data_IF_603738275654
#
_entry.id   IF_603738275654
#
_cell.length_a   1.000
_cell.length_b   1.000
_cell.length_c   1.000
_cell.angle_alpha   90.00
_cell.angle_beta   90.00
_cell.angle_gamma   90.00
#
_symmetry.space_group_name_H-M   'P 1'
#
loop_
_entity.id
_entity.type
_entity.pdbx_description
1 polymer ?
#
# COMPACT_ATOMS: atom_id res chain seq x y z
N UNK A 1 -5.08 6.30 -47.84
CA UNK A 1 -4.47 4.92 -47.74
C UNK A 1 -5.20 4.24 -46.00
N UNK A 2 -6.38 3.53 -45.67
CA UNK A 2 -6.71 3.09 -44.47
C UNK A 2 -6.30 1.89 -43.95
N UNK A 3 -5.23 1.66 -43.30
CA UNK A 3 -4.88 1.04 -42.37
C UNK A 3 -5.62 1.37 -41.02
N UNK A 4 -6.78 0.93 -41.38
CA UNK A 4 -7.70 0.35 -40.44
C UNK A 4 -7.78 -1.11 -39.63
N UNK A 5 -7.43 -1.41 -39.68
CA UNK A 5 -7.28 -3.10 -39.32
C UNK A 5 -6.95 -2.97 -37.55
N UNK A 6 -8.37 -3.17 -37.23
CA UNK A 6 -9.35 -3.09 -35.78
C UNK A 6 -7.99 -4.21 -35.56
N UNK A 7 -7.86 -3.37 -34.24
CA UNK A 7 -7.38 -4.03 -32.57
C UNK A 7 -8.62 -4.53 -32.32
N UNK A 8 -9.20 -5.60 -32.15
CA UNK A 8 -10.26 -6.26 -31.21
C UNK A 8 -10.00 -6.06 -29.97
N UNK A 9 -10.62 -4.89 -29.12
CA UNK A 9 -10.36 -4.46 -28.06
C UNK A 9 -10.14 -6.00 -26.74
N UNK A 10 -8.75 -6.10 -26.89
CA UNK A 10 -8.17 -7.83 -26.34
C UNK A 10 -9.29 -7.19 -24.94
N UNK A 11 -9.69 -8.59 -24.41
CA UNK A 11 -10.69 -8.64 -23.36
C UNK A 11 -9.98 -8.70 -22.08
N UNK A 12 -10.32 -7.99 -21.16
CA UNK A 12 -9.73 -7.98 -19.69
C UNK A 12 -9.12 -9.32 -19.10
N UNK A 13 -8.44 -9.74 -18.78
CA UNK A 13 -8.00 -10.89 -18.15
C UNK A 13 -8.46 -10.91 -16.83
N UNK A 14 -8.78 -12.82 -16.53
CA UNK A 14 -9.11 -12.66 -15.21
C UNK A 14 -8.10 -12.28 -13.57
N UNK A 15 -8.86 -11.63 -13.02
CA UNK A 15 -7.95 -11.07 -12.09
C UNK A 15 -6.50 -12.23 -10.96
N UNK A 16 -7.03 -13.25 -11.44
CA UNK A 16 -6.07 -14.15 -10.43
C UNK A 16 -4.63 -14.11 -11.80
N UNK A 17 -4.72 -13.44 -12.84
CA UNK A 17 -3.70 -13.76 -13.45
C UNK A 17 -3.25 -12.19 -13.33
N UNK A 18 -3.73 -11.08 -12.98
CA UNK A 18 -3.18 -9.50 -13.24
C UNK A 18 -1.60 -9.32 -12.81
N UNK A 19 -1.07 -10.35 -11.74
CA UNK A 19 0.57 -10.41 -11.05
C UNK A 19 1.84 -10.27 -11.86
N UNK A 20 0.70 -10.90 -13.27
CA UNK A 20 1.80 -10.89 -14.39
C UNK A 20 1.58 -9.85 -15.14
N UNK A 21 0.42 -9.01 -15.57
CA UNK A 21 0.24 -7.68 -16.07
C UNK A 21 1.45 -6.58 -15.50
N UNK A 22 2.24 -6.12 -16.33
CA UNK A 22 3.19 -5.43 -16.57
C UNK A 22 2.94 -3.84 -15.65
N UNK A 23 1.58 -3.79 -15.48
CA UNK A 23 0.90 -2.57 -14.62
C UNK A 23 0.22 -2.66 -13.47
N UNK A 24 0.09 -3.87 -12.95
CA UNK A 24 -0.61 -4.25 -11.81
C UNK A 24 0.20 -3.72 -10.59
N UNK A 25 1.23 -4.29 -10.47
CA UNK A 25 1.78 -4.36 -9.16
C UNK A 25 2.98 -3.10 -9.37
N UNK A 26 2.84 -2.24 -10.22
CA UNK A 26 4.21 -0.70 -10.51
C UNK A 26 3.43 0.35 -10.27
N UNK A 27 4.16 1.14 -10.06
CA UNK A 27 3.45 2.53 -10.26
C UNK A 27 3.89 3.11 -11.78
N UNK A 28 2.13 3.18 -12.36
CA UNK A 28 2.45 3.43 -14.01
C UNK A 28 2.79 4.64 -14.02
N UNK A 29 3.25 4.65 -15.23
CA UNK A 29 3.74 6.48 -14.85
C UNK A 29 2.34 6.87 -16.58
N UNK A 30 1.46 7.86 -15.54
CA UNK A 30 0.96 8.40 -16.39
C UNK A 30 0.58 9.95 -16.85
N UNK A 31 0.32 10.63 -17.20
CA UNK A 31 -0.52 12.17 -17.32
C UNK A 31 -1.64 12.43 -16.40
N UNK A 32 -2.18 13.28 -16.01
CA UNK A 32 -3.41 14.01 -15.10
C UNK A 32 -4.31 13.31 -16.32
N UNK A 33 -4.26 13.65 -17.54
CA UNK A 33 -5.68 13.59 -18.72
C UNK A 33 -5.59 11.72 -18.54
N UNK A 34 -4.57 11.02 -18.80
CA UNK A 34 -5.00 9.48 -18.62
C UNK A 34 -5.27 8.88 -17.49
N UNK A 35 -5.14 9.78 -16.44
CA UNK A 35 -5.42 8.81 -15.19
C UNK A 35 -7.14 9.78 -15.32
N UNK A 36 -7.75 10.51 -15.58
CA UNK A 36 -9.20 10.26 -15.81
C UNK A 36 -9.99 9.88 -17.12
N UNK A 37 -8.90 9.46 -17.91
CA UNK A 37 -9.40 8.64 -18.73
C UNK A 37 -9.34 7.22 -18.43
N UNK A 38 -8.71 7.14 -17.36
CA UNK A 38 -8.60 5.25 -16.99
C UNK A 38 -10.40 5.01 -16.73
N UNK A 39 -10.96 4.04 -17.43
CA UNK A 39 -12.05 3.13 -17.33
C UNK A 39 -12.28 2.34 -15.94
N UNK A 40 -13.18 2.22 -15.42
CA UNK A 40 -13.52 1.06 -14.88
C UNK A 40 -14.41 -0.02 -15.51
N UNK A 41 -14.15 -1.15 -15.23
CA UNK A 41 -14.42 -2.43 -16.02
C UNK A 41 -15.59 -2.84 -14.62
N UNK A 42 -16.70 -3.83 -15.73
CA UNK A 42 -17.92 -4.50 -14.84
C UNK A 42 -17.36 -5.98 -14.30
N UNK A 43 -17.29 -6.15 -12.98
CA UNK A 43 -16.60 -7.00 -11.81
C UNK A 43 -15.72 -7.17 -11.65
N UNK A 44 -14.73 -5.55 -11.38
CA UNK A 44 -13.85 -5.35 -11.08
C UNK A 44 -14.48 -4.17 -10.12
N UNK A 45 -15.66 -3.65 -9.24
CA UNK A 45 -16.05 -2.41 -9.05
C UNK A 45 -16.00 -3.01 -7.80
N UNK A 46 -14.84 -1.80 -7.08
CA UNK A 46 -14.61 -1.90 -5.47
C UNK A 46 -13.22 -2.48 -4.83
N UNK A 47 -12.30 -3.24 -5.90
CA UNK A 47 -10.97 -3.44 -6.02
C UNK A 47 -10.04 -2.50 -6.40
N UNK A 48 -10.63 -1.56 -6.28
CA UNK A 48 -9.83 -0.18 -6.54
C UNK A 48 -8.95 -0.28 -8.02
N UNK A 49 -9.29 -0.71 -9.01
CA UNK A 49 -8.63 -1.38 -10.02
C UNK A 49 -8.56 -0.50 -11.07
N UNK A 50 -8.72 0.05 -11.92
CA UNK A 50 -8.84 0.53 -13.82
C UNK A 50 -8.19 0.02 -14.33
N UNK A 51 -8.86 0.64 -15.65
CA UNK A 51 -7.89 0.15 -17.14
C UNK A 51 -7.67 1.20 -18.27
N UNK A 52 -6.65 0.57 -18.59
CA UNK A 52 -6.05 1.50 -19.44
C UNK A 52 -6.11 0.22 -20.76
N UNK A 53 -6.85 0.57 -22.10
CA UNK A 53 -7.10 -0.86 -22.82
C UNK A 53 -7.14 -2.03 -21.53
N UNK A 54 -6.59 -2.74 -21.95
CA UNK A 54 -7.03 -3.98 -20.89
C UNK A 54 -5.78 -4.16 -20.33
N UNK A 55 -5.06 -3.44 -19.35
CA UNK A 55 -3.91 -3.20 -18.43
C UNK A 55 -4.75 -2.75 -17.35
N UNK A 56 -4.89 -3.81 -16.33
CA UNK A 56 -4.67 -3.49 -14.56
C UNK A 56 -3.98 -2.19 -14.27
N UNK A 57 -4.26 -1.27 -13.57
CA UNK A 57 -3.31 -0.47 -12.88
C UNK A 57 -4.36 0.08 -11.64
N UNK A 58 -3.44 0.07 -10.62
CA UNK A 58 -4.25 0.45 -9.18
C UNK A 58 -3.11 1.40 -8.77
N UNK A 59 -2.25 1.95 -9.37
CA UNK A 59 -0.93 2.71 -8.27
C UNK A 59 -0.36 3.43 -9.83
N UNK A 60 -0.40 5.08 -9.71
CA UNK A 60 -0.33 5.78 -10.17
C UNK A 60 1.29 6.58 -9.94
N UNK A 61 2.20 6.90 -10.82
CA UNK A 61 3.48 7.95 -10.54
C UNK A 61 2.93 9.09 -11.73
N UNK A 62 3.48 9.97 -11.21
CA UNK A 62 3.07 11.28 -12.02
C UNK A 62 4.29 12.79 -11.61
N UNK A 63 4.75 13.40 -12.30
CA UNK A 63 5.34 14.62 -12.11
C UNK A 63 4.98 15.36 -12.70
N UNK A 64 4.50 16.62 -11.56
CA UNK A 64 4.39 18.05 -12.31
C UNK A 64 4.40 18.84 -10.96
N UNK A 65 4.16 19.88 -11.24
CA UNK A 65 4.19 21.26 -10.46
C UNK A 65 2.74 21.60 -10.09
N UNK A 66 3.25 21.93 -8.69
CA UNK A 66 1.81 22.45 -8.08
C UNK A 66 1.27 23.49 -8.49
N UNK A 67 -0.20 23.61 -8.65
CA UNK A 67 -0.92 24.73 -9.07
C UNK A 67 -1.89 25.26 -8.30
N UNK A 68 -2.41 24.52 -7.12
CA UNK A 68 -3.10 25.10 -5.88
C UNK A 68 -2.70 24.13 -4.82
N UNK A 69 -2.82 24.99 -3.90
CA UNK A 69 -2.78 23.69 -2.37
C UNK A 69 -4.03 24.56 -1.62
N UNK A 70 -4.91 23.46 -1.20
CA UNK A 70 -6.47 24.13 -0.42
C UNK A 70 -6.53 22.72 0.56
N UNK A 71 -7.04 23.15 1.72
CA UNK A 71 -6.71 22.78 2.89
C UNK A 71 -8.00 23.01 2.99
N UNK A 72 -8.79 21.50 3.29
CA UNK A 72 -10.49 21.54 3.64
C UNK A 72 -10.86 21.51 5.12
N UNK A 73 -11.54 22.92 5.54
CA UNK A 73 -11.77 22.93 6.27
C UNK A 73 -12.42 21.37 7.40
N UNK A 74 -11.69 22.08 8.70
CA UNK A 74 -12.95 21.37 9.99
C UNK A 74 -12.45 19.49 9.10
N UNK A 75 -11.52 19.13 8.39
CA UNK A 75 -11.33 18.10 8.05
C UNK A 75 -9.58 17.53 8.01
N UNK A 76 -9.41 16.37 7.87
CA UNK A 76 -7.88 16.25 8.11
C UNK A 76 -7.23 15.82 6.21
N UNK A 77 -7.91 16.61 5.78
CA UNK A 77 -7.63 16.23 4.39
C UNK A 77 -7.34 17.67 3.84
N UNK A 78 -5.45 17.97 3.30
CA UNK A 78 -5.10 18.73 2.54
C UNK A 78 -5.00 18.25 0.69
N UNK A 79 -5.42 19.23 -0.03
CA UNK A 79 -5.45 18.91 -1.62
C UNK A 79 -4.38 19.86 -2.49
N UNK A 80 -3.78 19.10 -3.06
CA UNK A 80 -2.59 19.72 -3.87
C UNK A 80 -3.25 19.29 -5.46
N UNK A 81 -3.65 20.63 -6.40
CA UNK A 81 -3.69 20.40 -7.67
C UNK A 81 -2.51 20.06 -8.51
N UNK A 82 -2.67 19.50 -9.39
CA UNK A 82 -1.06 19.07 -9.81
C UNK A 82 -1.38 19.40 -11.44
N UNK A 83 -0.82 20.12 -12.44
CA UNK A 83 -0.74 20.48 -13.61
C UNK A 83 0.69 19.91 -14.38
N UNK A 84 0.78 19.00 -15.00
CA UNK A 84 1.58 18.10 -16.02
C UNK A 84 1.14 18.91 -17.77
N UNK A 85 0.56 19.90 -17.85
CA UNK A 85 -0.01 20.10 -19.38
C UNK A 85 -0.49 19.32 -20.34
N UNK A 86 -1.04 18.04 -20.02
CA UNK A 86 -1.52 17.33 -20.35
C UNK A 86 -3.02 17.42 -20.84
N UNK A 87 -3.49 18.99 -20.67
CA UNK A 87 -4.80 19.29 -20.87
C UNK A 87 -5.65 18.93 -19.57
N UNK A 88 -5.52 18.54 -18.93
CA UNK A 88 -6.30 18.28 -17.15
C UNK A 88 -5.25 18.35 -16.12
N UNK A 89 -5.65 19.06 -14.94
CA UNK A 89 -5.27 18.77 -13.56
C UNK A 89 -5.53 17.75 -12.94
N UNK A 90 -5.26 17.10 -11.94
CA UNK A 90 -5.46 16.07 -10.95
C UNK A 90 -5.58 16.53 -9.69
N UNK A 91 -6.14 15.90 -8.76
CA UNK A 91 -6.35 16.36 -7.18
C UNK A 91 -5.56 15.43 -6.55
N UNK A 92 -4.25 15.76 -5.92
CA UNK A 92 -3.68 14.94 -5.01
C UNK A 92 -4.08 15.24 -3.22
N UNK A 93 -4.71 14.22 -2.73
CA UNK A 93 -5.29 14.18 -1.24
C UNK A 93 -4.32 13.77 -0.48
N UNK A 94 -3.98 14.49 0.27
CA UNK A 94 -3.03 14.19 1.68
C UNK A 94 -3.74 13.88 3.03
N UNK A 95 -3.50 13.04 3.58
CA UNK A 95 -4.45 12.76 5.29
C UNK A 95 -3.53 13.08 5.81
N UNK A 96 -4.07 13.79 6.98
CA UNK A 96 -3.21 14.26 8.14
C UNK A 96 -3.42 13.06 9.39
N UNK A 97 -2.40 12.89 10.03
CA UNK A 97 -2.81 11.61 11.17
C UNK A 97 -4.09 12.43 12.38
N UNK A 98 -4.49 11.51 13.19
CA UNK A 98 -5.09 12.04 13.76
C UNK A 98 -4.08 12.32 15.37
N UNK A 99 -4.17 13.84 15.85
CA UNK A 99 -3.34 14.29 16.46
C UNK A 99 -3.04 13.52 18.19
N UNK A 100 -4.72 13.08 18.12
CA UNK A 100 -4.83 11.74 19.69
C UNK A 100 -4.15 10.70 19.22
N UNK A 101 -3.57 9.99 18.15
CA UNK A 101 -3.45 9.18 17.94
C UNK A 101 -1.84 8.74 17.66
N UNK A 102 -0.95 10.01 17.47
CA UNK A 102 0.22 10.05 17.04
C UNK A 102 1.03 9.32 18.52
N UNK A 103 1.51 8.06 17.77
CA UNK A 103 2.51 7.30 18.51
C UNK A 103 4.16 8.28 18.66
N UNK A 104 4.15 8.29 19.29
CA UNK A 104 5.76 8.92 19.79
C UNK A 104 6.87 8.90 18.91
N UNK A 105 7.05 7.66 17.99
CA UNK A 105 7.97 7.39 17.07
C UNK A 105 7.72 7.51 15.82
N UNK A 106 6.16 8.49 15.36
CA UNK A 106 5.94 8.98 14.01
C UNK A 106 6.62 9.77 13.32
N UNK A 107 7.46 9.37 12.17
CA UNK A 107 8.49 10.41 11.79
C UNK A 107 7.90 11.39 11.27
N UNK A 108 6.61 11.84 10.98
CA UNK A 108 5.57 12.54 10.28
C UNK A 108 4.15 12.69 10.94
N UNK A 109 3.71 13.72 10.63
CA UNK A 109 2.17 14.41 11.33
C UNK A 109 1.06 13.80 10.00
N UNK A 110 1.51 13.01 8.94
CA UNK A 110 0.32 13.03 8.05
C UNK A 110 0.73 11.22 7.26
N UNK A 111 -0.44 10.49 6.77
CA UNK A 111 -0.05 9.20 6.39
C UNK A 111 1.28 9.11 5.31
N UNK A 112 1.85 9.59 5.24
CA UNK A 112 3.13 9.95 4.26
C UNK A 112 4.41 10.29 4.80
N UNK A 113 5.05 9.36 5.21
CA UNK A 113 6.31 9.37 6.21
C UNK A 113 7.23 10.62 5.57
N UNK A 114 7.10 10.90 4.77
CA UNK A 114 8.15 12.00 4.87
C UNK A 114 7.33 13.30 4.45
N UNK A 115 6.66 13.71 4.93
CA UNK A 115 5.21 14.72 4.47
C UNK A 115 4.73 15.37 5.94
N UNK A 116 5.20 16.44 5.90
CA UNK A 116 4.33 17.04 7.15
C UNK A 116 3.56 18.46 6.78
N UNK A 117 2.61 18.90 7.15
CA UNK A 117 1.87 19.76 7.20
C UNK A 117 1.63 20.74 8.60
N UNK A 118 2.38 21.55 8.72
CA UNK A 118 2.28 22.84 9.81
C UNK A 118 1.15 23.62 9.10
N UNK A 119 -0.46 23.89 10.34
CA UNK A 119 -1.03 24.89 9.91
C UNK A 119 -1.00 25.77 11.48
N UNK A 120 0.04 26.64 11.43
CA UNK A 120 -0.19 27.77 12.60
C UNK A 120 -1.44 28.28 12.83
N UNK A 121 -1.89 28.76 14.09
CA UNK A 121 -3.02 29.42 14.59
C UNK A 121 -3.12 30.69 13.89
N UNK A 122 -2.37 31.38 13.43
CA UNK A 122 -2.63 32.79 12.69
C UNK A 122 -1.15 32.98 11.33
N UNK A 123 -1.28 31.66 10.65
CA UNK A 123 -0.42 32.02 9.06
C UNK A 123 -0.76 31.00 8.19
N UNK A 124 -0.08 31.06 7.26
CA UNK A 124 -1.02 29.99 6.36
C UNK A 124 -0.17 28.68 6.09
N UNK A 125 -0.70 28.01 5.68
CA UNK A 125 -0.22 26.35 6.37
C UNK A 125 1.41 26.03 4.76
N UNK A 126 2.00 25.86 6.04
CA UNK A 126 3.12 24.89 5.66
C UNK A 126 3.38 24.01 4.83
N UNK A 127 3.59 23.41 4.01
CA UNK A 127 3.97 21.69 3.60
C UNK A 127 5.46 21.67 3.33
N UNK A 128 6.14 20.60 4.26
CA UNK A 128 7.16 20.02 4.08
C UNK A 128 7.11 18.67 3.67
N UNK A 129 8.18 18.47 2.57
CA UNK A 129 8.71 17.07 1.96
C UNK A 129 10.42 16.91 2.24
N UNK A 130 10.66 16.03 2.79
CA UNK A 130 12.03 15.50 3.50
C UNK A 130 12.42 16.91 3.78
N UNK A 131 12.04 17.80 4.32
CA UNK A 131 11.99 18.99 5.14
C UNK A 131 12.09 20.31 4.33
N UNK A 132 12.09 20.08 2.74
CA UNK A 132 12.12 20.81 1.46
C UNK A 132 10.33 21.74 1.63
N UNK A 133 10.50 22.90 2.12
CA UNK A 133 9.01 23.51 1.68
C UNK A 133 8.33 23.24 0.17
N UNK A 134 7.36 22.90 0.17
CA UNK A 134 6.61 22.47 -0.65
C UNK A 134 5.80 23.75 -1.24
N UNK A 135 5.77 24.46 -1.88
CA UNK A 135 4.96 25.64 -2.44
C UNK A 135 3.86 25.36 -4.08
N UNK A 136 3.42 26.55 -4.46
CA UNK A 136 3.02 26.64 -6.11
C UNK A 136 4.19 26.69 -6.46
N UNK A 137 4.10 26.19 -7.91
CA UNK A 137 5.12 25.70 -9.13
C UNK A 137 6.11 24.71 -8.42
N UNK A 138 6.22 24.52 -7.09
CA UNK A 138 7.37 23.18 -6.74
C UNK A 138 6.85 22.07 -7.47
N UNK A 139 8.05 21.79 -8.28
CA UNK A 139 7.25 20.04 -9.27
C UNK A 139 7.72 18.85 -8.17
N UNK A 140 6.54 18.34 -8.22
CA UNK A 140 6.17 17.36 -6.89
C UNK A 140 6.43 15.86 -7.95
N UNK A 141 7.07 15.17 -7.60
CA UNK A 141 7.21 13.10 -8.13
C UNK A 141 6.15 12.92 -6.43
N UNK A 142 5.18 12.26 -7.47
CA UNK A 142 4.07 11.93 -6.72
C UNK A 142 3.64 10.19 -7.11
N UNK A 143 3.17 9.48 -6.05
CA UNK A 143 3.29 7.85 -6.42
C UNK A 143 1.67 7.98 -5.65
N UNK A 144 0.67 7.65 -6.16
CA UNK A 144 -0.32 7.43 -5.90
C UNK A 144 -1.46 6.08 -5.50
N UNK A 145 -2.31 5.72 -4.93
CA UNK A 145 -3.80 5.19 -5.45
C UNK A 145 -4.58 6.01 -5.72
N UNK A 146 -5.58 5.21 -7.01
CA UNK A 146 -6.68 5.97 -7.14
C UNK A 146 -7.92 6.29 -6.02
N UNK A 147 -8.32 7.33 -6.46
CA UNK A 147 -9.96 7.17 -5.83
C UNK A 147 -10.69 7.63 -6.63
N UNK A 148 -11.98 8.72 -5.95
CA UNK A 148 -12.64 9.36 -6.66
C UNK A 148 -13.79 10.20 -5.59
N UNK A 149 -14.07 11.38 -6.15
CA UNK A 149 -14.77 12.11 -5.12
C UNK A 149 -15.92 13.13 -6.34
N UNK A 150 -17.25 12.45 -5.66
CA UNK A 150 -18.43 13.16 -6.42
C UNK A 150 -18.63 12.82 -8.33
N UNK A 151 -17.78 11.47 -8.16
CA UNK A 151 -17.62 11.14 -9.46
C UNK A 151 -16.50 11.74 -10.62
N UNK A 152 -15.16 12.53 -9.79
CA UNK A 152 -14.68 12.88 -10.17
C UNK A 152 -13.07 12.01 -9.69
N UNK A 153 -12.12 11.60 -10.50
CA UNK A 153 -10.85 10.77 -10.30
C UNK A 153 -10.07 12.12 -9.70
N UNK A 154 -9.59 11.21 -8.19
CA UNK A 154 -8.57 12.29 -7.68
C UNK A 154 -7.60 11.04 -7.01
N UNK A 155 -6.25 11.65 -6.53
CA UNK A 155 -5.26 10.43 -6.10
C UNK A 155 -5.22 10.71 -5.19
N UNK A 156 -4.68 9.44 -4.05
CA UNK A 156 -4.71 9.60 -2.67
C UNK A 156 -3.14 9.58 -2.64
N UNK A 157 -2.29 10.01 -1.89
CA UNK A 157 -0.81 10.30 -2.44
C UNK A 157 -0.09 8.65 -0.86
N UNK A 158 0.96 8.41 -1.35
CA UNK A 158 1.35 7.11 -1.14
C UNK A 158 3.05 7.42 -0.53
N UNK A 159 3.66 8.13 -1.90
CA UNK A 159 4.88 9.05 -1.61
C UNK A 159 5.08 10.22 -2.54
N UNK A 160 5.92 10.74 -2.50
CA UNK A 160 6.23 11.51 -3.04
C UNK A 160 7.85 12.18 -2.52
N UNK A 161 8.38 12.97 -3.61
CA UNK A 161 9.63 13.85 -3.38
C UNK A 161 9.42 15.10 -4.56
N UNK A 162 10.26 16.01 -3.73
CA UNK A 162 10.50 17.37 -4.52
C UNK A 162 11.40 17.09 -5.85
N UNK A 163 11.05 17.67 -6.83
CA UNK A 163 11.90 17.35 -8.31
C UNK A 163 12.56 18.62 -8.10
N UNK A 164 13.80 18.68 -8.29
CA UNK A 164 14.92 19.78 -8.25
C UNK A 164 14.84 20.37 -8.92
N UNK A 165 15.10 19.87 -10.49
CA UNK A 165 15.51 20.77 -11.31
C UNK A 165 15.20 20.23 -12.96
N UNK A 166 14.76 21.02 -13.40
CA UNK A 166 14.64 20.77 -14.96
C UNK A 166 15.27 19.52 -15.66
N UNK A 167 16.31 18.98 -15.64
CA UNK A 167 17.07 17.31 -15.83
C UNK A 167 16.18 16.50 -15.09
N UNK A 168 15.99 16.61 -14.12
CA UNK A 168 15.10 15.70 -13.06
C UNK A 168 13.67 14.88 -13.61
N UNK A 169 12.87 16.68 -14.61
CA UNK A 169 11.52 16.38 -14.65
C UNK A 169 11.60 16.19 -16.51
N UNK A 170 12.49 16.56 -17.18
CA UNK A 170 12.75 15.64 -18.75
C UNK A 170 13.10 14.71 -18.78
N UNK A 171 13.65 13.80 -17.29
CA UNK A 171 14.01 12.30 -17.67
C UNK A 171 12.62 11.52 -16.91
N UNK A 172 11.58 12.47 -16.54
CA UNK A 172 10.35 11.68 -15.87
C UNK A 172 9.58 11.75 -17.15
N UNK A 173 10.04 12.48 -17.92
CA UNK A 173 8.57 13.07 -19.39
C UNK A 173 9.30 11.99 -20.01
N UNK A 174 10.53 11.51 -20.21
CA UNK A 174 11.29 10.50 -21.05
C UNK A 174 10.83 9.19 -20.88
N UNK A 175 11.09 8.81 -19.67
CA UNK A 175 10.92 7.62 -18.88
C UNK A 175 8.91 7.09 -18.83
N UNK A 176 8.15 7.93 -18.85
CA UNK A 176 7.13 8.32 -19.29
C UNK A 176 6.33 7.84 -20.62
N UNK A 177 6.97 8.94 -21.61
CA UNK A 177 7.04 8.49 -22.49
C UNK A 177 7.34 7.39 -23.25
N UNK A 178 8.56 6.51 -22.66
CA UNK A 178 8.71 5.17 -23.57
C UNK A 178 7.96 4.15 -22.41
N UNK A 179 7.31 4.22 -21.62
CA UNK A 179 6.49 3.74 -20.49
C UNK A 179 5.14 3.29 -21.93
N UNK A 180 4.75 4.42 -21.57
CA UNK A 180 3.44 4.51 -22.97
C UNK A 180 3.66 3.65 -24.03
N UNK A 181 4.81 4.33 -24.88
CA UNK A 181 4.68 3.68 -26.54
C UNK A 181 4.97 2.08 -26.09
N UNK A 182 5.66 1.78 -24.83
CA UNK A 182 6.25 0.27 -25.07
C UNK A 182 5.42 -0.75 -24.08
N UNK A 183 4.55 -0.20 -23.46
CA UNK A 183 3.39 -1.03 -22.46
C UNK A 183 1.66 -0.56 -22.93
N UNK A 184 1.75 0.61 -22.98
CA UNK A 184 0.32 0.91 -22.47
C UNK A 184 -0.04 1.39 -24.07
N UNK A 185 -0.03 1.31 -24.91
CA UNK A 185 -0.40 1.42 -26.26
C UNK A 185 -0.64 0.71 -27.01
N UNK A 186 -0.33 -0.50 -26.06
CA UNK A 186 -0.98 -1.95 -26.95
C UNK A 186 -1.40 -2.95 -25.55
N UNK A 187 -2.56 -3.90 -26.24
CA UNK A 187 -2.90 -4.44 -25.42
C UNK A 187 -2.21 -5.25 -24.86
N UNK A 188 -2.24 -6.13 -23.43
CA UNK A 188 -1.97 -6.66 -22.20
C UNK A 188 -2.18 -8.45 -23.24
N UNK A 189 -1.48 -9.26 -23.77
CA UNK A 189 -1.75 -10.09 -24.46
C UNK A 189 -1.26 -11.29 -23.61
N UNK A 190 -2.07 -12.53 -23.12
CA UNK A 190 -1.61 -13.80 -22.35
C UNK A 190 -2.09 -14.52 -23.69
N UNK A 191 -1.03 -15.52 -24.13
CA UNK A 191 -1.27 -16.88 -24.90
C UNK A 191 -2.04 -17.97 -23.80
N UNK A 192 -2.09 -19.31 -24.56
CA UNK A 192 -2.84 -20.14 -23.62
C UNK A 192 -1.69 -21.03 -22.87
N UNK A 193 -0.80 -20.66 -23.60
CA UNK A 193 0.80 -21.60 -22.90
C UNK A 193 1.25 -20.35 -21.64
N UNK A 194 1.11 -19.52 -22.03
CA UNK A 194 1.49 -17.92 -20.88
C UNK A 194 0.41 -18.65 -19.54
N UNK A 195 -0.77 -18.65 -19.88
CA UNK A 195 -1.75 -18.73 -18.78
C UNK A 195 -1.76 -20.09 -18.09
N UNK A 196 -1.47 -21.11 -19.09
CA UNK A 196 -0.94 -22.61 -18.13
C UNK A 196 0.17 -22.22 -17.36
N UNK A 197 1.42 -21.60 -17.83
CA UNK A 197 2.47 -21.35 -16.85
C UNK A 197 1.67 -20.99 -15.74
N UNK A 198 1.09 -19.47 -15.86
CA UNK A 198 0.56 -18.91 -14.39
C UNK A 198 -0.38 -19.97 -13.86
N UNK A 199 -1.12 -20.95 -14.12
CA UNK A 199 -2.11 -21.53 -13.27
C UNK A 199 -0.93 -22.82 -12.80
N UNK A 200 -0.15 -23.01 -13.74
CA UNK A 200 0.95 -24.20 -12.65
C UNK A 200 1.88 -23.14 -11.68
N UNK A 201 2.16 -22.16 -11.39
CA UNK A 201 2.54 -20.79 -10.96
C UNK A 201 1.79 -20.86 -9.08
N UNK A 202 0.49 -20.16 -10.14
CA UNK A 202 -0.35 -20.15 -8.70
C UNK A 202 -0.61 -21.62 -7.96
N UNK A 203 -0.94 -22.72 -8.41
CA UNK A 203 -1.01 -23.88 -8.18
C UNK A 203 0.19 -24.67 -6.89
N UNK A 204 1.11 -24.46 -7.62
CA UNK A 204 2.80 -24.70 -6.83
C UNK A 204 2.87 -23.75 -5.37
N UNK A 205 2.62 -22.62 -5.67
CA UNK A 205 2.49 -21.34 -4.25
C UNK A 205 1.56 -22.02 -3.59
N UNK A 206 0.08 -21.95 -3.70
CA UNK A 206 -1.15 -22.74 -2.99
C UNK A 206 -0.18 -24.16 -2.43
N UNK A 207 0.45 -24.94 -3.37
CA UNK A 207 0.36 -26.40 -2.36
C UNK A 207 1.31 -25.52 -1.11
N UNK A 208 2.92 -24.76 -1.91
CA UNK A 208 3.91 -24.18 -0.69
C UNK A 208 3.31 -23.80 0.28
N UNK A 209 2.46 -22.28 -0.27
CA UNK A 209 1.78 -22.10 1.37
C UNK A 209 0.80 -22.80 2.30
N UNK A 210 0.32 -23.89 1.78
CA UNK A 210 -0.14 -25.25 2.59
C UNK A 210 0.45 -26.01 3.48
N UNK A 211 1.73 -26.67 2.83
CA UNK A 211 2.58 -26.89 3.63
C UNK A 211 3.57 -26.31 4.44
N UNK A 212 3.38 -24.96 4.26
CA UNK A 212 4.33 -23.88 5.64
C UNK A 212 3.24 -23.84 6.73
N UNK A 213 1.76 -23.41 6.60
CA UNK A 213 1.21 -23.45 7.48
C UNK A 213 1.39 -24.83 8.05
N UNK A 214 0.97 -25.68 7.54
CA UNK A 214 0.53 -27.42 8.22
C UNK A 214 2.13 -27.67 9.11
N UNK A 215 3.40 -27.09 9.03
CA UNK A 215 4.46 -27.03 9.09
C UNK A 215 4.65 -25.84 10.60
N UNK A 216 3.73 -24.93 10.75
CA UNK A 216 3.60 -23.76 11.57
C UNK A 216 2.17 -24.14 12.77
N UNK A 217 1.46 -24.76 12.24
CA UNK A 217 0.28 -25.35 13.14
C UNK A 217 0.59 -26.57 13.92
N UNK A 218 1.93 -27.56 13.43
CA UNK A 218 2.80 -28.55 14.14
C UNK A 218 3.74 -27.74 15.23
N UNK A 219 4.42 -27.49 14.48
CA UNK A 219 5.17 -25.85 15.61
C UNK A 219 4.91 -25.72 17.07
N UNK A 220 3.22 -24.99 16.30
CA UNK A 220 2.77 -24.14 17.26
C UNK A 220 1.92 -25.11 18.56
N UNK A 221 1.60 -26.40 18.15
CA UNK A 221 1.50 -27.49 19.03
C UNK A 221 1.98 -28.46 19.52
N UNK A 222 3.50 -28.26 18.87
CA UNK A 222 4.36 -28.92 19.75
C UNK A 222 5.05 -28.02 20.79
N UNK A 223 5.11 -26.39 20.63
CA UNK A 223 5.33 -25.64 21.31
C UNK A 223 4.23 -25.31 22.55
N UNK A 224 3.44 -26.11 22.00
CA UNK A 224 2.09 -25.61 23.68
C UNK A 224 1.76 -26.52 24.09
N UNK A 225 2.35 -27.93 23.70
CA UNK A 225 2.55 -29.16 24.55
C UNK A 225 3.93 -29.54 25.39
N UNK A 226 5.14 -28.72 25.17
CA UNK A 226 6.35 -28.22 25.95
C UNK A 226 6.00 -27.41 27.13
N UNK A 227 5.27 -26.51 26.63
CA UNK A 227 4.72 -25.41 27.71
C UNK A 227 3.83 -26.18 28.50
N UNK A 228 2.67 -26.67 28.11
CA UNK A 228 1.87 -27.53 29.37
C UNK A 228 2.88 -28.42 29.92
N UNK A 229 3.76 -29.26 29.19
CA UNK A 229 4.49 -30.29 30.52
C UNK A 229 5.82 -29.61 31.23
N UNK A 230 6.33 -28.29 30.93
CA UNK A 230 6.67 -27.73 32.14
C UNK A 230 6.16 -26.80 32.90
N UNK A 231 4.95 -26.61 32.70
CA UNK A 231 4.11 -25.89 33.91
C UNK A 231 3.47 -27.17 34.33
N UNK A 232 3.18 -28.15 34.28
CA UNK A 232 2.94 -29.34 35.41
C UNK A 232 3.96 -29.86 35.88
N UNK A 233 5.34 -29.85 35.74
CA UNK A 233 6.56 -30.17 36.32
C UNK A 233 6.70 -29.20 37.09
N UNK A 234 6.49 -27.93 37.02
CA UNK A 234 6.81 -26.83 37.83
C UNK A 234 5.76 -27.27 39.16
N UNK A 235 4.40 -27.21 38.23
CA UNK A 235 3.31 -27.65 39.49
C UNK A 235 3.29 -28.77 40.57
N UNK A 236 4.25 -29.93 39.98
CA UNK A 236 4.00 -31.02 40.63
C UNK A 236 4.98 -30.56 41.89
N UNK A 237 6.46 -30.21 41.39
CA UNK A 237 7.78 -29.23 42.54
C UNK A 237 6.80 -28.58 43.54
N UNK A 238 6.23 -28.00 42.89
CA UNK A 238 5.68 -27.01 44.25
C UNK A 238 5.27 -27.55 45.21
N UNK A 239 4.15 -28.62 44.64
CA UNK A 239 2.76 -29.55 45.31
C UNK A 239 3.96 -30.49 46.66
N UNK A 240 4.88 -31.27 45.76
CA UNK A 240 5.98 -31.68 46.66
C UNK A 240 6.94 -30.89 47.59
N UNK A 241 7.48 -29.47 47.55
CA UNK A 241 7.68 -28.62 47.84
C UNK A 241 6.61 -28.33 49.48
N UNK A 242 5.35 -28.30 49.19
CA UNK A 242 4.49 -27.92 50.08
C UNK A 242 3.99 -29.00 50.85
N UNK A 243 3.54 -30.47 50.38
CA UNK A 243 3.96 -31.37 51.34
C UNK A 243 5.12 -31.93 52.38
N UNK A 244 6.26 -31.17 51.58
CA UNK A 244 7.22 -31.55 52.65
C UNK A 244 7.40 -30.42 53.88
N UNK A 245 6.82 -29.16 53.88
CA UNK A 245 6.19 -28.24 54.17
C UNK A 245 5.08 -28.39 55.81
N UNK A 246 4.27 -29.30 55.05
CA UNK A 246 3.13 -30.02 56.05
C UNK A 246 3.68 -30.85 56.82
N UNK A 247 4.57 -31.68 56.22
CA UNK A 247 4.73 -32.94 56.94
C UNK A 247 5.98 -32.70 58.13
N UNK A 248 6.72 -31.16 58.22
CA UNK A 248 7.60 -30.91 58.71
C UNK A 248 7.10 -30.44 59.91
N UNK A 249 6.04 -29.11 59.74
CA UNK A 249 4.99 -28.77 60.52
C UNK A 249 4.18 -29.70 61.37
N UNK A 250 3.84 -30.70 60.82
CA UNK A 250 2.95 -31.81 61.30
C UNK A 250 3.73 -32.44 62.73
N UNK A 251 5.18 -32.45 62.10
CA UNK A 251 6.17 -33.13 63.01
C UNK A 251 6.69 -32.30 64.55
N UNK A 252 6.37 -30.78 64.14
CA UNK A 252 7.07 -30.01 64.90
C UNK A 252 5.83 -30.10 65.92
N UNK A 253 4.43 -29.59 65.76
CA UNK A 253 3.19 -29.77 66.20
C UNK A 253 3.34 -31.15 67.37
N UNK A 254 3.81 -32.50 66.45
CA UNK A 254 3.11 -33.57 67.61
C UNK A 254 4.39 -33.18 69.21
N UNK A 255 5.84 -32.35 68.67
CA UNK A 255 6.27 -32.20 69.99
C UNK A 255 5.44 -30.85 70.89
N UNK A 256 4.68 -30.32 70.25
CA UNK A 256 4.19 -29.59 71.23
C UNK A 256 2.70 -29.24 72.31
N UNK A 257 2.34 -30.90 72.28
CA UNK A 257 1.23 -30.95 73.46
C UNK A 257 2.32 -31.60 74.67
N UNK A 258 2.48 -31.15 75.43
CA UNK A 258 2.46 -31.22 77.17
C UNK A 258 1.81 -30.28 77.59
#
# INVERSE_FOLDING_TARGET
MNNNSTWQAAPVHNAKYFFASPTYNKWVKLTAADVHALREVPGFEGQNVHFHLNHPIRFVYLVAPVVAIQEIPNTKYLILTLDDSSGSCIDVKIERKDPSKLDLDSTSNTTVANLDIDTPFHGDTEIKVDGQVVDIATVLKVKCTIGSFRGVKQLELKRCNVIRDTTEEVAAWEAMAQFKRDVLAKPWMLTAADRATLDAQLQQEAMREQEEERKERRSQRAHQKREEHRAERRRAREEEKEQKRLAAEKKFNQGALI
#
